data_IF_999056065868
#
_entry.id   IF_999056065868
#
_cell.length_a   1.000
_cell.length_b   1.000
_cell.length_c   1.000
_cell.angle_alpha   90.00
_cell.angle_beta   90.00
_cell.angle_gamma   90.00
#
_symmetry.space_group_name_H-M   'P 1'
#
loop_
_entity.id
_entity.type
_entity.pdbx_description
1 polymer ?
#
# COMPACT_ATOMS: atom_id res chain seq x y z
N UNK A 1 -24.81 17.70 32.77
CA UNK A 1 -24.83 17.19 31.48
C UNK A 1 -24.06 17.82 30.44
N UNK A 2 -22.96 17.48 30.22
CA UNK A 2 -22.50 17.56 28.95
C UNK A 2 -20.90 16.58 28.51
N UNK A 3 -21.27 15.68 28.34
CA UNK A 3 -20.54 14.61 27.73
C UNK A 3 -20.04 14.62 26.78
N UNK A 4 -19.09 15.99 25.66
CA UNK A 4 -18.90 15.63 24.57
C UNK A 4 -17.95 14.17 23.95
N UNK A 5 -18.80 13.74 23.69
CA UNK A 5 -18.18 12.37 22.35
C UNK A 5 -16.79 12.66 21.64
N UNK A 6 -15.36 13.35 21.87
CA UNK A 6 -14.47 13.05 21.34
C UNK A 6 -14.53 12.04 20.14
N UNK A 7 -15.17 12.33 18.85
CA UNK A 7 -14.69 11.58 18.04
C UNK A 7 -13.50 11.54 17.54
N UNK A 8 -12.26 10.01 17.75
CA UNK A 8 -11.24 9.55 17.71
C UNK A 8 -11.14 9.72 15.95
N UNK A 9 -10.60 10.53 15.53
CA UNK A 9 -10.19 10.55 14.34
C UNK A 9 -9.17 9.28 13.68
N UNK A 10 -9.51 8.53 13.64
CA UNK A 10 -8.57 7.04 13.55
C UNK A 10 -7.67 7.65 11.77
N UNK A 11 -6.86 7.66 11.66
CA UNK A 11 -5.64 7.92 10.85
C UNK A 11 -5.87 6.80 9.43
N UNK A 12 -5.53 7.21 8.39
CA UNK A 12 -5.49 6.14 7.52
C UNK A 12 -4.50 5.12 7.62
N UNK A 13 -3.63 5.65 8.31
CA UNK A 13 -2.49 4.09 9.12
C UNK A 13 -2.81 3.35 10.11
N UNK A 14 -3.66 3.69 11.00
CA UNK A 14 -4.24 3.51 12.06
C UNK A 14 -5.35 2.42 11.35
N UNK A 15 -6.28 2.81 10.68
CA UNK A 15 -7.24 2.17 10.06
C UNK A 15 -6.41 1.02 9.49
N UNK A 16 -5.85 1.27 8.17
CA UNK A 16 -4.84 -0.06 7.63
C UNK A 16 -4.70 -1.00 8.99
N UNK A 17 -3.79 -0.78 9.80
CA UNK A 17 -3.52 -1.34 10.74
C UNK A 17 -4.77 -2.34 11.39
N UNK A 18 -5.82 -1.39 11.89
CA UNK A 18 -7.03 -2.64 12.14
C UNK A 18 -7.08 -3.56 11.09
N UNK A 19 -7.59 -3.15 9.88
CA UNK A 19 -7.94 -3.98 9.12
C UNK A 19 -7.35 -5.34 8.95
N UNK A 20 -5.53 -5.32 9.19
CA UNK A 20 -4.62 -6.76 9.09
C UNK A 20 -4.81 -7.35 10.43
N UNK A 21 -5.29 -6.16 11.71
CA UNK A 21 -5.11 -7.17 12.76
C UNK A 21 -6.60 -8.20 12.69
N UNK A 22 -7.52 -7.70 11.59
CA UNK A 22 -8.94 -8.17 11.84
C UNK A 22 -8.82 -9.08 10.52
N UNK A 23 -7.90 -9.41 10.10
CA UNK A 23 -7.37 -10.26 8.49
C UNK A 23 -7.89 -11.56 8.93
N UNK A 24 -8.16 -12.62 8.48
CA UNK A 24 -8.72 -13.90 8.54
C UNK A 24 -6.73 -14.58 8.96
N UNK A 25 -5.62 -13.97 8.18
CA UNK A 25 -4.45 -14.38 8.19
C UNK A 25 -4.08 -14.60 10.01
N UNK A 26 -4.22 -13.03 10.24
CA UNK A 26 -3.61 -12.35 11.42
C UNK A 26 -4.28 -13.32 12.49
N UNK A 27 -5.75 -13.60 12.55
CA UNK A 27 -6.68 -13.86 13.48
C UNK A 27 -5.98 -15.69 13.59
N UNK A 28 -5.28 -16.23 12.30
CA UNK A 28 -4.92 -17.54 12.50
C UNK A 28 -3.54 -17.50 13.26
N UNK A 29 -2.69 -16.46 12.65
CA UNK A 29 -1.61 -16.67 13.57
C UNK A 29 -1.97 -16.20 15.02
N UNK A 30 -2.14 -15.97 15.24
CA UNK A 30 -3.23 -15.48 17.12
C UNK A 30 -3.39 -16.21 17.65
N UNK A 31 -4.26 -17.39 17.03
CA UNK A 31 -4.69 -18.64 17.14
C UNK A 31 -3.50 -20.13 17.13
N UNK A 32 -2.88 -20.06 16.46
CA UNK A 32 -1.86 -20.76 15.89
C UNK A 32 -0.54 -20.07 17.29
N UNK A 33 -0.19 -19.37 17.49
CA UNK A 33 0.69 -19.12 18.64
C UNK A 33 0.08 -19.12 20.14
N UNK A 34 -0.83 -18.80 20.52
CA UNK A 34 -1.37 -19.04 21.43
C UNK A 34 -1.70 -20.67 21.99
N UNK A 35 -1.91 -21.34 20.87
CA UNK A 35 -2.05 -22.42 21.26
C UNK A 35 -0.56 -23.45 21.19
N UNK A 36 0.49 -22.73 20.66
CA UNK A 36 1.89 -23.34 20.85
C UNK A 36 2.73 -22.61 22.38
N UNK A 37 2.61 -21.65 22.59
CA UNK A 37 2.83 -20.49 23.30
C UNK A 37 2.34 -20.47 24.75
N UNK A 38 0.81 -20.61 24.82
CA UNK A 38 0.10 -20.27 25.46
C UNK A 38 -0.23 -18.03 25.64
N UNK A 39 0.51 -17.51 24.90
CA UNK A 39 0.68 -16.08 24.73
C UNK A 39 -0.26 -15.64 24.12
N UNK A 40 -0.88 -14.50 24.52
CA UNK A 40 -1.56 -13.53 23.41
C UNK A 40 -0.89 -13.17 22.46
N UNK A 41 -1.00 -12.91 20.98
CA UNK A 41 -0.37 -11.48 20.35
C UNK A 41 -1.14 -11.00 19.84
N UNK A 42 -1.30 -9.61 19.87
CA UNK A 42 -1.66 -8.50 19.08
C UNK A 42 -1.01 -7.56 18.55
N UNK A 43 -1.52 -6.77 17.39
CA UNK A 43 -0.61 -5.85 16.33
C UNK A 43 -1.04 -4.74 16.85
N UNK A 44 0.30 -3.61 16.75
CA UNK A 44 -0.01 -1.91 17.18
C UNK A 44 0.72 -1.13 16.26
N UNK A 45 0.28 -0.02 16.43
CA UNK A 45 0.60 0.82 15.60
C UNK A 45 1.82 1.82 16.43
N UNK A 46 2.05 1.70 17.30
CA UNK A 46 3.37 2.58 18.21
C UNK A 46 4.31 2.24 17.32
N UNK A 47 5.07 3.68 17.13
CA UNK A 47 6.35 3.63 16.16
C UNK A 47 7.15 4.96 17.52
N UNK A 48 7.62 4.45 18.55
CA UNK A 48 8.42 4.89 19.19
C UNK A 48 9.36 3.49 19.31
N UNK A 49 10.56 3.10 18.71
CA UNK A 49 11.40 2.62 18.95
C UNK A 49 11.43 1.63 19.67
N UNK A 50 11.28 0.21 19.32
CA UNK A 50 11.46 -1.13 19.44
C UNK A 50 12.87 -1.32 19.75
N UNK A 51 13.18 -1.45 21.26
CA UNK A 51 14.48 -2.15 21.27
C UNK A 51 13.42 -3.51 22.56
N UNK A 52 13.37 -4.93 22.33
CA UNK A 52 13.19 -5.63 22.97
C UNK A 52 13.63 -5.17 24.56
N UNK A 53 12.23 -4.86 25.22
CA UNK A 53 12.14 -4.57 26.98
C UNK A 53 12.60 -5.86 27.57
N UNK A 54 13.66 -6.26 27.64
CA UNK A 54 14.00 -6.86 29.45
C UNK A 54 13.14 -6.22 30.02
N UNK A 55 11.82 -6.47 30.48
CA UNK A 55 11.50 -5.87 31.98
C UNK A 55 12.57 -6.35 32.65
N UNK A 56 12.47 -5.47 33.99
CA UNK A 56 13.14 -5.66 35.23
C UNK A 56 12.29 -6.90 35.85
N UNK A 57 13.16 -7.35 36.46
CA UNK A 57 12.87 -8.85 36.99
C UNK A 57 12.62 -10.26 36.05
N UNK A 58 13.24 -9.97 35.08
CA UNK A 58 12.65 -11.59 33.92
C UNK A 58 11.57 -11.73 33.78
N UNK A 59 10.40 -10.85 33.68
CA UNK A 59 9.48 -10.90 32.88
C UNK A 59 9.88 -10.15 31.47
N UNK A 60 9.70 -11.01 30.49
CA UNK A 60 10.49 -10.73 28.90
C UNK A 60 8.96 -9.95 28.06
N UNK A 61 9.16 -9.09 27.69
CA UNK A 61 7.73 -8.65 26.88
C UNK A 61 8.83 -8.52 25.24
N UNK A 62 7.74 -8.87 24.16
CA UNK A 62 8.46 -9.01 22.55
C UNK A 62 7.84 -8.42 21.77
N UNK A 63 8.07 -7.57 21.26
CA UNK A 63 7.91 -6.76 20.55
C UNK A 63 8.58 -7.10 19.59
N UNK A 64 8.05 -7.27 18.14
CA UNK A 64 8.56 -7.97 16.56
C UNK A 64 7.84 -6.81 15.43
N UNK A 65 8.89 -6.08 15.11
CA UNK A 65 8.59 -5.30 13.64
C UNK A 65 7.66 -5.96 12.66
N UNK A 66 6.61 -5.66 11.42
CA UNK A 66 6.20 -5.94 10.62
C UNK A 66 6.30 -4.61 9.62
N UNK A 67 7.77 -5.62 8.67
CA UNK A 67 7.84 -4.48 7.94
C UNK A 67 7.74 -4.74 6.30
N UNK A 68 7.56 -3.80 5.45
CA UNK A 68 7.18 -3.61 4.35
C UNK A 68 8.41 -2.77 3.56
N UNK A 69 9.20 -4.15 3.05
CA UNK A 69 10.37 -3.26 2.79
C UNK A 69 11.05 -2.78 3.79
N UNK A 70 11.99 -1.52 3.54
CA UNK A 70 12.64 -0.85 4.98
C UNK A 70 11.53 -0.05 6.07
N UNK A 71 9.95 -0.26 5.56
CA UNK A 71 9.51 0.69 6.60
C UNK A 71 8.59 -0.53 7.54
N UNK A 72 8.70 0.45 8.81
CA UNK A 72 8.05 -0.32 9.57
C UNK A 72 6.47 0.06 9.87
N UNK A 73 5.09 -0.83 9.42
CA UNK A 73 4.23 -0.83 9.26
C UNK A 73 3.09 -0.74 10.44
N UNK A 74 3.73 -1.80 11.13
CA UNK A 74 2.67 -2.52 13.02
C UNK A 74 4.13 -3.07 13.42
N UNK A 75 3.73 -3.25 14.63
CA UNK A 75 4.73 -4.42 16.16
C UNK A 75 3.57 -5.25 16.30
N UNK A 76 3.85 -6.73 15.95
CA UNK A 76 3.28 -7.55 17.02
C UNK A 76 3.95 -7.39 18.43
N UNK A 77 2.87 -7.76 19.66
CA UNK A 77 3.08 -7.74 20.53
C UNK A 77 2.87 -8.85 21.17
N UNK A 78 3.46 -9.24 21.94
CA UNK A 78 3.28 -10.72 23.01
C UNK A 78 2.85 -10.20 24.40
N UNK A 79 2.22 -11.14 25.08
CA UNK A 79 2.46 -10.65 26.63
C UNK A 79 3.52 -11.14 27.25
N UNK A 80 3.93 -10.95 28.46
CA UNK A 80 4.71 -11.01 29.05
C UNK A 80 5.19 -12.24 29.90
N UNK A 81 6.65 -13.04 29.86
CA UNK A 81 7.00 -14.38 29.81
C UNK A 81 8.07 -14.21 31.06
N UNK A 82 8.13 -15.19 32.03
CA UNK A 82 9.33 -15.56 32.79
C UNK A 82 10.05 -16.48 32.47
N UNK A 83 11.21 -16.00 32.14
CA UNK A 83 11.95 -17.14 31.72
C UNK A 83 12.51 -18.14 32.86
N UNK A 84 12.27 -17.67 34.03
CA UNK A 84 12.62 -18.75 35.02
C UNK A 84 11.11 -19.01 36.18
N UNK A 85 11.01 -19.52 36.81
CA UNK A 85 10.21 -19.56 38.07
C UNK A 85 10.37 -18.00 39.12
N UNK A 86 9.07 -17.66 39.75
CA UNK A 86 9.14 -17.17 40.49
C UNK A 86 9.98 -17.29 41.82
N UNK A 87 11.01 -16.32 42.36
CA UNK A 87 11.70 -16.74 43.62
C UNK A 87 11.87 -15.01 44.09
N UNK A 88 12.19 -15.18 45.79
CA UNK A 88 12.44 -13.77 46.34
C UNK A 88 13.58 -12.56 45.94
N UNK A 89 14.32 -13.76 44.83
CA UNK A 89 15.62 -12.95 44.09
C UNK A 89 15.61 -12.43 43.30
N UNK A 90 14.76 -13.25 42.08
CA UNK A 90 14.54 -12.32 41.22
C UNK A 90 13.00 -11.28 41.08
N UNK A 91 12.16 -11.09 42.09
CA UNK A 91 11.30 -9.90 42.45
C UNK A 91 12.33 -9.10 42.88
N UNK A 92 13.37 -9.30 43.61
CA UNK A 92 14.04 -7.87 44.58
C UNK A 92 14.16 -6.93 43.85
N UNK A 93 14.40 -6.95 42.38
CA UNK A 93 15.09 -5.82 41.72
C UNK A 93 13.61 -5.01 41.12
N UNK A 94 12.63 -5.36 41.25
CA UNK A 94 10.94 -5.02 41.01
C UNK A 94 10.71 -4.18 41.77
N UNK A 95 10.72 -5.08 43.36
CA UNK A 95 10.03 -4.38 44.81
C UNK A 95 11.45 -3.05 44.90
N UNK A 96 12.78 -3.31 44.68
CA UNK A 96 13.41 -1.85 44.89
C UNK A 96 12.85 -1.05 44.14
N UNK A 97 13.16 -1.07 42.51
CA UNK A 97 12.47 -0.53 41.69
C UNK A 97 11.02 0.33 41.89
N UNK A 98 10.20 -0.22 42.36
CA UNK A 98 8.85 0.42 43.40
C UNK A 98 8.57 1.14 44.32
N UNK A 99 9.92 0.24 45.06
CA UNK A 99 10.34 1.26 46.69
C UNK A 99 10.77 3.00 46.54
N UNK A 100 11.98 2.62 45.40
CA UNK A 100 12.85 3.71 44.68
C UNK A 100 12.00 5.31 44.14
N UNK A 101 10.92 4.71 43.30
CA UNK A 101 9.44 5.47 42.79
C UNK A 101 8.47 5.69 44.13
N UNK A 102 8.56 5.67 45.52
CA UNK A 102 7.81 6.22 46.58
C UNK A 102 6.43 5.36 46.51
N UNK A 103 6.49 4.10 46.06
CA UNK A 103 5.12 3.28 45.21
C UNK A 103 4.77 2.81 46.59
N UNK A 104 3.79 2.61 47.17
CA UNK A 104 3.31 2.09 48.51
C UNK A 104 2.95 0.37 48.86
N UNK A 105 3.42 0.29 49.93
CA UNK A 105 3.51 -1.31 50.39
C UNK A 105 2.29 -2.35 49.95
N UNK A 106 0.93 -1.68 49.41
CA UNK A 106 -0.36 -1.98 48.68
C UNK A 106 0.33 -2.38 47.47
N UNK A 107 1.16 -1.78 47.03
CA UNK A 107 1.10 -1.93 45.33
C UNK A 107 2.40 -2.58 45.13
N UNK A 108 3.48 -2.40 46.05
CA UNK A 108 4.54 -3.67 45.62
C UNK A 108 4.06 -4.97 45.93
N UNK A 109 3.02 -5.53 47.30
CA UNK A 109 2.46 -6.52 46.93
C UNK A 109 1.71 -6.94 45.85
N UNK A 110 1.04 -5.87 45.41
CA UNK A 110 -0.03 -6.17 43.92
C UNK A 110 0.88 -6.74 42.95
N UNK A 111 1.99 -5.78 42.79
CA UNK A 111 3.17 -6.11 41.74
C UNK A 111 3.57 -7.81 41.86
N UNK A 112 3.87 -8.19 42.99
CA UNK A 112 4.66 -9.20 43.60
C UNK A 112 3.36 -10.43 42.87
N UNK A 113 2.31 -10.71 43.47
CA UNK A 113 1.05 -10.99 42.99
C UNK A 113 0.78 -11.22 41.41
N UNK A 114 1.15 -10.19 40.71
CA UNK A 114 1.21 -9.90 38.89
C UNK A 114 2.48 -10.81 38.36
N UNK A 115 3.65 -10.13 39.24
CA UNK A 115 4.87 -11.39 38.71
C UNK A 115 4.95 -12.83 39.01
N UNK A 116 3.88 -13.36 39.91
CA UNK A 116 3.85 -14.63 40.25
C UNK A 116 3.18 -15.66 39.48
N UNK A 117 2.08 -14.73 38.85
CA UNK A 117 1.03 -14.70 38.14
C UNK A 117 1.32 -15.24 36.49
N UNK A 118 2.61 -14.58 35.97
CA UNK A 118 3.18 -14.45 34.70
C UNK A 118 3.35 -15.70 34.35
N UNK A 119 3.05 -15.93 32.68
CA UNK A 119 3.73 -17.40 32.35
C UNK A 119 5.01 -17.87 32.39
N UNK A 120 5.62 -18.90 32.58
CA UNK A 120 6.62 -19.60 32.87
C UNK A 120 6.96 -20.48 31.52
N UNK A 121 8.40 -19.82 31.04
CA UNK A 121 8.47 -20.47 29.87
C UNK A 121 10.51 -20.72 29.81
N UNK A 122 10.72 -22.02 29.52
CA UNK A 122 11.80 -22.47 29.36
C UNK A 122 12.72 -21.65 28.39
N UNK A 123 14.20 -21.19 28.14
CA UNK A 123 14.98 -20.40 27.22
C UNK A 123 14.67 -20.80 25.89
N UNK A 124 14.74 -22.31 25.81
CA UNK A 124 15.11 -22.87 24.37
C UNK A 124 13.53 -22.45 24.16
N UNK A 125 12.52 -23.21 24.85
CA UNK A 125 10.93 -23.14 24.20
C UNK A 125 10.42 -21.41 23.54
N UNK A 126 11.30 -20.33 24.92
CA UNK A 126 10.68 -19.27 24.06
C UNK A 126 11.73 -18.71 23.28
N UNK A 127 13.09 -19.35 22.68
CA UNK A 127 13.89 -19.12 21.35
C UNK A 127 12.85 -19.11 20.06
N UNK A 128 12.46 -20.88 20.12
CA UNK A 128 11.49 -21.78 19.15
C UNK A 128 10.54 -20.81 19.07
N UNK A 129 9.91 -19.96 20.15
CA UNK A 129 8.24 -18.86 19.87
C UNK A 129 8.98 -17.29 19.14
N UNK A 130 10.41 -17.12 19.60
CA UNK A 130 10.56 -16.12 18.49
C UNK A 130 11.25 -15.90 17.19
N UNK A 131 11.40 -17.38 16.84
CA UNK A 131 11.37 -17.91 15.51
C UNK A 131 10.31 -17.74 14.64
N UNK A 132 9.56 -18.53 15.28
CA UNK A 132 7.51 -18.75 14.67
C UNK A 132 6.98 -17.03 14.68
N UNK A 133 7.63 -16.49 15.71
CA UNK A 133 6.79 -14.92 15.48
C UNK A 133 7.82 -14.08 14.41
N UNK A 134 9.11 -14.02 14.35
CA UNK A 134 9.62 -13.33 13.30
C UNK A 134 9.07 -13.98 11.83
N UNK A 135 8.73 -14.99 11.83
CA UNK A 135 8.18 -16.00 10.51
C UNK A 135 6.68 -15.15 10.19
N UNK A 136 6.15 -15.33 11.04
CA UNK A 136 4.62 -14.71 11.12
C UNK A 136 4.89 -13.01 10.86
N UNK A 137 6.10 -12.31 11.22
CA UNK A 137 6.20 -10.82 11.13
C UNK A 137 6.43 -10.66 9.81
N UNK A 138 7.46 -11.15 8.82
CA UNK A 138 7.64 -11.62 7.49
C UNK A 138 6.58 -11.67 6.66
N UNK A 139 5.77 -12.69 6.81
CA UNK A 139 4.69 -13.20 6.36
C UNK A 139 3.85 -12.23 6.35
N UNK A 140 3.36 -11.84 7.08
CA UNK A 140 2.38 -10.70 7.36
C UNK A 140 2.60 -9.00 6.64
N UNK A 141 4.23 -8.85 6.88
CA UNK A 141 4.83 -7.90 5.82
C UNK A 141 4.69 -8.24 4.65
N UNK A 142 4.97 -9.75 3.93
CA UNK A 142 5.11 -9.88 2.71
C UNK A 142 3.06 -9.15 1.79
N UNK A 143 2.21 -9.99 3.08
CA UNK A 143 0.68 -10.23 2.95
C UNK A 143 0.58 -8.87 2.91
N UNK A 144 0.72 -7.95 3.68
CA UNK A 144 0.44 -6.63 3.52
C UNK A 144 1.34 -5.62 2.38
N UNK A 145 2.62 -5.61 2.24
CA UNK A 145 3.39 -5.54 1.18
C UNK A 145 2.20 -5.74 -0.11
N UNK A 146 1.56 -6.97 -0.39
CA UNK A 146 0.18 -7.49 -1.59
C UNK A 146 -0.79 -6.39 -1.34
N UNK A 147 -1.08 -6.56 0.17
CA UNK A 147 -2.84 -5.57 -0.08
C UNK A 147 -2.37 -3.96 -0.21
N UNK A 148 -1.23 -3.37 0.07
CA UNK A 148 -0.68 -2.13 -0.11
C UNK A 148 -0.14 -1.70 -1.41
N UNK A 149 0.04 -2.71 -1.69
CA UNK A 149 0.67 -2.66 -3.73
C UNK A 149 -0.35 -3.58 -4.48
N UNK A 150 -1.38 -4.27 -3.80
CA UNK A 150 -2.48 -4.60 -5.25
C UNK A 150 -3.20 -3.19 -4.98
N UNK A 151 -2.94 -2.74 -3.88
CA UNK A 151 -3.75 -0.69 -3.92
C UNK A 151 -2.98 0.15 -4.36
N UNK A 152 -1.60 -0.17 -4.59
CA UNK A 152 -0.28 1.00 -5.40
C UNK A 152 -0.49 0.61 -6.15
N UNK A 153 -0.71 -0.58 -7.11
CA UNK A 153 -1.31 -0.13 -8.73
C UNK A 153 -2.33 0.47 -9.10
N UNK A 154 -3.28 1.25 -8.24
CA UNK A 154 -4.08 2.40 -8.40
C UNK A 154 -2.92 3.35 -8.98
N UNK A 155 -2.91 3.62 -10.39
CA UNK A 155 -2.60 4.55 -10.89
C UNK A 155 -3.67 5.85 -9.76
N UNK A 156 -3.18 7.26 -9.32
CA UNK A 156 -3.79 7.97 -8.94
C UNK A 156 -4.89 8.38 -9.23
N UNK A 157 -5.97 8.08 -8.48
CA UNK A 157 -7.48 8.64 -8.98
C UNK A 157 -7.69 9.17 -9.31
N UNK A 158 -7.14 10.75 -9.48
CA UNK A 158 -7.27 11.71 -10.53
C UNK A 158 -6.78 11.29 -12.05
N UNK A 159 -5.63 10.81 -12.11
CA UNK A 159 -5.01 10.39 -13.35
C UNK A 159 -5.67 8.99 -14.10
N UNK A 160 -6.59 8.09 -13.09
CA UNK A 160 -7.25 7.44 -13.54
C UNK A 160 -8.88 8.38 -14.23
N UNK A 161 -9.40 8.99 -13.53
CA UNK A 161 -10.46 9.29 -14.14
C UNK A 161 -9.66 10.56 -15.08
N UNK A 162 -8.27 10.76 -15.26
CA UNK A 162 -8.50 11.90 -16.44
C UNK A 162 -8.51 11.01 -17.16
N UNK A 163 -7.56 9.89 -17.36
CA UNK A 163 -7.96 8.78 -19.17
C UNK A 163 -8.67 8.32 -19.09
N UNK A 164 -9.97 8.09 -18.45
CA UNK A 164 -11.30 8.08 -18.59
C UNK A 164 -12.07 9.47 -19.46
N UNK A 165 -12.14 10.23 -18.46
CA UNK A 165 -11.87 11.96 -19.36
C UNK A 165 -11.54 11.72 -20.94
N UNK A 166 -10.43 11.57 -20.43
CA UNK A 166 -9.61 11.81 -21.69
C UNK A 166 -9.91 10.92 -22.97
N UNK A 167 -10.55 9.37 -23.00
CA UNK A 167 -11.04 8.16 -23.74
C UNK A 167 -12.56 9.00 -24.24
N UNK A 168 -13.21 9.60 -23.16
CA UNK A 168 -14.94 9.82 -23.74
C UNK A 168 -14.64 10.91 -24.73
N UNK A 169 -13.91 12.19 -24.54
CA UNK A 169 -13.72 13.08 -25.80
C UNK A 169 -12.82 13.45 -26.10
N UNK A 170 -12.38 12.56 -26.80
CA UNK A 170 -10.95 12.43 -27.88
C UNK A 170 -11.38 13.16 -28.69
N UNK A 171 -12.04 13.03 -29.17
CA UNK A 171 -12.39 14.14 -30.55
C UNK A 171 -12.85 15.65 -30.14
N UNK A 172 -12.77 16.00 -29.20
CA UNK A 172 -13.39 17.46 -28.59
C UNK A 172 -11.60 18.40 -28.41
N UNK A 173 -11.91 19.79 -28.67
CA UNK A 173 -10.87 20.17 -28.21
C UNK A 173 -10.35 20.35 -26.94
N UNK A 174 -9.49 19.62 -26.26
CA UNK A 174 -9.12 19.34 -25.02
C UNK A 174 -8.18 20.35 -23.65
N UNK A 175 -8.22 21.08 -22.94
CA UNK A 175 -7.51 21.75 -22.62
C UNK A 175 -6.53 21.09 -21.31
N UNK A 176 -5.89 21.71 -20.70
CA UNK A 176 -5.14 20.44 -19.39
C UNK A 176 -5.81 20.88 -18.45
N UNK A 177 -6.53 22.39 -18.47
CA UNK A 177 -6.73 23.51 -17.17
C UNK A 177 -8.64 22.44 -17.05
N UNK A 178 -8.93 22.43 -17.97
CA UNK A 178 -10.62 21.16 -18.46
C UNK A 178 -10.41 19.85 -17.45
N UNK A 179 -9.16 19.58 -17.76
CA UNK A 179 -9.19 17.97 -17.43
C UNK A 179 -8.81 18.17 -15.83
N UNK A 180 -7.94 18.98 -15.74
CA UNK A 180 -6.81 19.48 -14.01
C UNK A 180 -8.47 19.54 -13.24
N UNK A 181 -9.52 20.76 -13.57
CA UNK A 181 -10.59 20.59 -13.03
C UNK A 181 -11.63 20.18 -12.59
N UNK A 182 -11.77 18.74 -13.40
CA UNK A 182 -12.70 18.10 -13.52
C UNK A 182 -12.12 16.65 -12.79
N UNK A 183 -11.15 16.37 -12.68
CA UNK A 183 -10.59 15.62 -11.21
C UNK A 183 -10.00 16.32 -10.16
N UNK A 184 -10.40 17.64 -10.10
CA UNK A 184 -10.65 18.14 -8.31
C UNK A 184 -8.58 18.59 -8.41
N UNK A 185 -8.06 18.90 -9.16
CA UNK A 185 -6.35 19.19 -8.99
C UNK A 185 -6.02 20.41 -9.80
N UNK A 186 -5.21 21.31 -9.13
CA UNK A 186 -4.59 22.72 -9.96
C UNK A 186 -3.67 21.54 -11.16
N UNK A 187 -3.47 22.60 -12.12
CA UNK A 187 -2.92 22.18 -13.48
C UNK A 187 -1.61 22.00 -13.18
N UNK A 188 -0.81 22.35 -12.38
CA UNK A 188 0.71 22.52 -11.84
C UNK A 188 0.94 21.08 -11.33
N UNK A 189 -0.17 20.53 -10.51
CA UNK A 189 -0.17 19.55 -9.72
C UNK A 189 -0.42 18.32 -10.30
N UNK A 190 -1.36 18.36 -11.53
CA UNK A 190 -1.76 17.49 -12.26
C UNK A 190 -0.83 16.89 -13.75
N UNK A 191 -0.27 18.08 -14.00
CA UNK A 191 0.89 18.00 -14.93
C UNK A 191 2.00 16.52 -14.39
N UNK A 192 2.38 17.11 -12.78
CA UNK A 192 3.28 16.45 -12.48
C UNK A 192 3.14 15.13 -11.90
N UNK A 193 1.93 14.95 -11.36
CA UNK A 193 1.23 13.41 -11.04
C UNK A 193 0.90 12.70 -12.32
N UNK A 194 0.40 13.07 -13.47
CA UNK A 194 0.19 12.78 -14.39
C UNK A 194 1.28 12.25 -15.26
N UNK A 195 2.75 12.80 -15.27
CA UNK A 195 3.71 12.44 -16.04
C UNK A 195 4.18 11.06 -14.88
N UNK A 196 4.21 11.14 -13.58
CA UNK A 196 4.66 10.06 -12.76
C UNK A 196 3.97 8.99 -12.48
N UNK A 197 2.96 8.92 -13.33
CA UNK A 197 1.72 7.96 -13.03
C UNK A 197 2.10 7.08 -14.64
N UNK A 198 2.10 8.18 -15.55
CA UNK A 198 1.78 7.36 -16.83
C UNK A 198 3.24 7.71 -17.72
N UNK A 199 4.32 8.43 -17.19
CA UNK A 199 5.41 8.28 -17.80
C UNK A 199 5.65 9.40 -18.80
N UNK A 200 4.39 9.68 -19.13
CA UNK A 200 4.07 10.46 -20.73
C UNK A 200 3.36 12.19 -19.96
N UNK A 201 3.55 12.98 -20.94
CA UNK A 201 2.97 14.16 -20.54
C UNK A 201 1.62 14.07 -20.83
N UNK A 202 0.95 15.26 -21.12
CA UNK A 202 -0.40 14.90 -20.84
C UNK A 202 -0.82 14.81 -22.52
N UNK A 203 -0.16 16.03 -22.84
CA UNK A 203 -0.70 16.11 -24.12
C UNK A 203 0.13 14.97 -25.28
N UNK A 204 1.23 14.39 -25.04
CA UNK A 204 2.05 13.47 -25.56
C UNK A 204 0.49 11.82 -24.91
N UNK A 205 0.19 11.96 -24.20
CA UNK A 205 -0.68 10.88 -24.06
C UNK A 205 -2.28 11.08 -24.73
N UNK A 206 -2.80 12.44 -24.71
CA UNK A 206 -3.68 12.49 -25.24
C UNK A 206 -3.07 12.47 -27.19
N UNK A 207 -2.53 12.60 -27.77
CA UNK A 207 -2.05 12.86 -29.07
C UNK A 207 -2.04 11.38 -29.35
N UNK A 208 -0.78 10.85 -28.44
CA UNK A 208 -0.93 9.00 -28.67
C UNK A 208 -2.31 8.41 -28.53
N UNK A 209 -3.09 8.61 -27.71
CA UNK A 209 -4.59 8.11 -27.93
C UNK A 209 -5.19 8.44 -29.04
N UNK A 210 -4.90 9.41 -29.77
CA UNK A 210 -5.42 10.33 -31.29
C UNK A 210 -5.20 9.11 -32.31
N UNK A 211 -3.78 9.41 -32.25
CA UNK A 211 -3.17 8.52 -32.98
C UNK A 211 -3.31 6.83 -32.94
N UNK A 212 -3.77 6.46 -31.97
CA UNK A 212 -3.98 4.53 -31.80
C UNK A 212 -5.57 4.90 -32.41
N UNK A 213 -6.50 5.88 -32.54
CA UNK A 213 -8.07 6.04 -32.90
C UNK A 213 -7.89 6.35 -34.33
N UNK A 214 -6.65 6.66 -34.95
CA UNK A 214 -6.93 7.43 -36.34
C UNK A 214 -6.48 6.08 -36.89
N UNK A 215 -5.56 5.42 -36.73
CA UNK A 215 -4.90 3.88 -36.95
C UNK A 215 -6.10 3.11 -37.56
N UNK A 216 -6.96 2.70 -36.48
CA UNK A 216 -7.91 2.10 -36.15
C UNK A 216 -9.25 2.46 -37.37
N UNK A 217 -8.98 3.87 -38.01
CA UNK A 217 -10.32 4.52 -38.93
C UNK A 217 -9.37 4.33 -40.01
N UNK A 218 -8.12 5.02 -40.18
CA UNK A 218 -7.43 4.37 -41.71
C UNK A 218 -7.69 3.37 -42.42
N UNK A 219 -8.02 1.79 -41.28
CA UNK A 219 -7.98 0.72 -41.92
C UNK A 219 -9.40 0.35 -42.79
N UNK A 220 -10.11 1.53 -42.64
CA UNK A 220 -11.41 1.37 -43.68
C UNK A 220 -10.84 1.89 -44.74
N UNK A 221 -11.86 1.42 -45.84
CA UNK A 221 -11.18 1.62 -47.49
C UNK A 221 -11.51 3.00 -47.95
N UNK A 222 -12.47 3.45 -47.27
CA UNK A 222 -13.33 4.83 -47.65
C UNK A 222 -12.53 5.88 -46.81
N UNK A 223 -12.02 5.93 -46.09
CA UNK A 223 -11.64 7.04 -45.01
C UNK A 223 -10.74 8.17 -45.70
N UNK A 224 -10.66 9.38 -45.62
CA UNK A 224 -10.21 10.08 -46.36
C UNK A 224 -9.07 10.87 -44.90
N UNK A 225 -7.99 10.83 -45.34
CA UNK A 225 -6.80 11.42 -44.04
C UNK A 225 -7.31 12.33 -43.33
N UNK A 226 -7.78 14.03 -43.87
CA UNK A 226 -8.25 14.76 -43.63
C UNK A 226 -9.23 14.63 -42.44
N UNK A 227 -9.83 13.86 -43.32
CA UNK A 227 -11.62 13.56 -42.27
C UNK A 227 -11.06 12.68 -40.83
N UNK A 228 -10.25 11.65 -41.24
CA UNK A 228 -9.66 10.99 -39.92
C UNK A 228 -8.82 11.94 -39.05
N UNK A 229 -8.73 12.97 -39.23
CA UNK A 229 -7.41 13.74 -38.92
C UNK A 229 -8.71 14.78 -37.84
N UNK A 230 -9.08 15.45 -37.98
CA UNK A 230 -10.36 15.94 -37.60
C UNK A 230 -11.29 15.43 -36.38
N UNK A 231 -11.75 14.02 -36.98
CA UNK A 231 -12.67 13.09 -36.27
C UNK A 231 -12.06 12.93 -34.59
N UNK A 232 -10.58 12.55 -34.85
CA UNK A 232 -10.10 11.91 -33.47
C UNK A 232 -9.44 13.38 -33.37
N UNK A 233 -9.84 14.67 -33.46
CA UNK A 233 -9.57 15.69 -32.84
C UNK A 233 -8.14 16.63 -32.82
N UNK A 234 -7.93 16.17 -33.83
CA UNK A 234 -6.68 17.40 -34.12
C UNK A 234 -7.24 18.57 -34.86
N UNK A 235 -6.94 20.03 -34.10
CA UNK A 235 -7.14 21.29 -34.87
C UNK A 235 -6.28 21.10 -36.39
N UNK A 236 -5.45 20.55 -36.65
CA UNK A 236 -4.73 20.54 -38.27
C UNK A 236 -4.56 19.72 -38.64
N UNK A 237 -3.88 19.53 -39.87
CA UNK A 237 -3.47 18.51 -40.63
C UNK A 237 -1.95 18.64 -40.25
N UNK A 238 -1.08 19.62 -40.17
CA UNK A 238 0.03 19.78 -39.80
C UNK A 238 0.80 19.14 -38.59
N UNK A 239 -0.02 19.51 -37.42
CA UNK A 239 0.18 18.77 -36.08
C UNK A 239 -0.12 17.64 -36.03
N UNK A 240 -1.30 16.68 -36.72
CA UNK A 240 -1.38 15.81 -37.17
C UNK A 240 -0.34 14.69 -37.72
N UNK A 241 -0.31 15.10 -38.73
CA UNK A 241 1.13 14.36 -39.61
C UNK A 241 2.11 14.45 -38.28
N UNK A 242 3.04 15.17 -38.51
CA UNK A 242 3.91 15.72 -37.35
C UNK A 242 3.67 14.25 -36.37
N UNK A 243 2.19 14.37 -35.39
CA UNK A 243 1.94 13.36 -34.30
C UNK A 243 2.50 12.09 -34.80
N UNK A 244 1.68 11.68 -35.98
CA UNK A 244 1.43 10.54 -36.64
C UNK A 244 2.51 9.83 -36.80
N UNK A 245 3.84 10.45 -37.18
CA UNK A 245 4.98 10.23 -37.81
C UNK A 245 5.76 9.62 -36.88
N UNK A 246 5.48 10.80 -35.67
CA UNK A 246 6.74 10.13 -34.35
C UNK A 246 5.81 8.89 -33.70
N UNK A 247 4.53 9.24 -33.47
CA UNK A 247 4.42 7.78 -32.68
C UNK A 247 4.22 6.58 -33.39
N UNK A 248 3.94 6.43 -34.65
CA UNK A 248 3.76 5.27 -35.45
C UNK A 248 5.28 4.69 -36.66
N UNK A 249 6.15 6.08 -36.43
CA UNK A 249 7.43 5.72 -37.23
C UNK A 249 7.04 5.69 -38.37
N UNK A 250 6.09 5.92 -39.27
CA UNK A 250 5.54 6.21 -40.50
C UNK A 250 4.45 7.41 -40.83
N UNK A 251 3.95 7.98 -42.17
CA UNK A 251 3.30 8.69 -42.19
C UNK A 251 1.83 7.74 -42.30
N UNK A 252 0.69 8.73 -41.54
CA UNK A 252 -0.46 8.43 -42.07
C UNK A 252 -1.17 7.55 -43.66
N UNK A 253 -0.13 8.17 -44.25
CA UNK A 253 -0.61 7.83 -46.12
C UNK A 253 0.41 6.67 -46.22
N UNK A 254 1.18 6.20 -45.82
CA UNK A 254 2.19 5.19 -45.74
C UNK A 254 1.62 4.05 -45.21
N UNK A 255 1.26 4.39 -43.32
CA UNK A 255 0.23 3.41 -42.86
C UNK A 255 -0.83 2.81 -43.79
N UNK A 256 -1.48 3.94 -44.53
CA UNK A 256 -2.97 3.54 -44.70
C UNK A 256 -2.49 2.38 -46.11
N UNK A 257 -1.48 2.62 -46.97
CA UNK A 257 -0.53 1.97 -48.02
C UNK A 257 -0.57 0.59 -47.77
N UNK A 258 0.15 0.77 -46.88
CA UNK A 258 0.60 -0.68 -45.73
C UNK A 258 -0.79 -1.44 -45.55
N UNK A 259 -1.34 -0.98 -44.80
CA UNK A 259 -2.51 -1.65 -45.04
C UNK A 259 -3.81 -2.40 -45.75
N UNK A 260 -3.29 -1.48 -47.15
CA UNK A 260 -4.30 -1.92 -48.20
C UNK A 260 -3.55 -3.12 -49.20
N UNK A 261 -2.07 -2.74 -49.32
CA UNK A 261 -1.15 -4.09 -49.87
C UNK A 261 -0.73 -5.23 -48.70
N UNK A 262 -1.02 -5.05 -47.20
CA UNK A 262 -0.62 -6.52 -46.37
C UNK A 262 -2.01 -7.25 -45.77
N UNK A 263 -2.95 -7.51 -46.62
CA UNK A 263 -3.93 -8.32 -46.64
C UNK A 263 -2.98 -9.97 -47.08
N UNK A 264 -2.03 -10.84 -46.09
CA UNK A 264 -2.22 -12.30 -46.97
C UNK A 264 -3.18 -12.80 -47.09
N UNK A 265 -3.36 -13.21 -48.16
CA UNK A 265 -4.23 -14.65 -48.37
C UNK A 265 -3.43 -15.53 -47.77
N UNK A 266 -4.21 -16.24 -46.50
CA UNK A 266 -4.05 -17.28 -45.80
C UNK A 266 -5.67 -17.76 -45.10
N UNK A 267 -6.35 -18.64 -45.65
CA UNK A 267 -7.47 -19.67 -45.36
C UNK A 267 -7.73 -20.21 -46.77
N UNK A 268 -6.82 -21.31 -47.09
CA UNK A 268 -6.78 -22.13 -47.98
C UNK A 268 -5.95 -23.41 -47.92
N UNK A 269 -5.91 -24.16 -47.27
CA UNK A 269 -5.43 -25.41 -47.35
C UNK A 269 -5.87 -26.07 -45.99
#
# INVERSE_FOLDING_TARGET
MNTTTAASHTTPRQRFILNLAESALFQHYQKAFHTLTSLPLSLSSLVDSIVTRTGVAGVVETQVPVRVGKNTIAVMLTGGVRLQPANAENFAPVAKALLDDDRSAAEIRGAKVHFENVPVMAPERYEAALAILQSFALQLGDSAHRLLFATATHEPEAVRNAKTFIHDHLAEPMSLEAVASAVNVSSFHFCKLFKRATGLTFTDFVNRARVEKAKRMLMKPAARITEVAYDVGFQSLSHFNRSFRRIADESPTEFRSRMKHGAPAQLAA
#
